data_IF_607908233318
#
_entry.id   IF_607908233318
#
_cell.length_a   1.000
_cell.length_b   1.000
_cell.length_c   1.000
_cell.angle_alpha   90.00
_cell.angle_beta   90.00
_cell.angle_gamma   90.00
#
_symmetry.space_group_name_H-M   'P 1'
#
loop_
_entity.id
_entity.type
_entity.pdbx_description
1 polymer ?
#
# COMPACT_ATOMS: atom_id res chain seq x y z
N UNK A 1 -31.21 -6.02 -19.68
CA UNK A 1 -30.53 -4.89 -19.20
C UNK A 1 -29.64 -4.61 -20.00
N UNK A 2 -29.71 -3.56 -21.24
CA UNK A 2 -28.63 -2.92 -21.64
C UNK A 2 -27.85 -2.48 -20.69
N UNK A 3 -26.79 -2.97 -19.88
CA UNK A 3 -25.44 -1.92 -19.46
C UNK A 3 -25.06 -0.89 -20.68
N UNK A 4 -25.24 0.44 -20.53
CA UNK A 4 -24.75 1.42 -21.31
C UNK A 4 -23.78 1.73 -20.99
N UNK A 5 -22.73 1.30 -21.97
CA UNK A 5 -21.24 2.00 -22.02
C UNK A 5 -20.92 3.19 -21.29
N UNK A 6 -21.55 3.76 -20.86
CA UNK A 6 -21.75 5.44 -20.21
C UNK A 6 -21.18 5.05 -18.90
N UNK A 7 -21.92 3.87 -18.72
CA UNK A 7 -21.91 3.60 -16.48
C UNK A 7 -20.13 3.01 -16.34
N UNK A 8 -19.90 2.22 -17.38
CA UNK A 8 -18.46 1.96 -17.21
C UNK A 8 -17.50 2.46 -17.24
N UNK A 9 -17.57 3.79 -18.08
CA UNK A 9 -16.84 5.20 -18.04
C UNK A 9 -17.02 5.69 -16.90
N UNK A 10 -17.60 5.65 -16.18
CA UNK A 10 -17.76 6.74 -14.44
C UNK A 10 -17.24 5.98 -13.51
N UNK A 11 -16.49 4.37 -13.25
CA UNK A 11 -16.17 3.84 -12.43
C UNK A 11 -14.81 3.54 -12.88
N UNK A 12 -14.13 4.29 -13.63
CA UNK A 12 -12.66 4.45 -13.73
C UNK A 12 -11.90 5.29 -13.09
N UNK A 13 -12.77 6.61 -13.07
CA UNK A 13 -11.32 7.48 -11.97
C UNK A 13 -11.23 6.97 -10.66
N UNK A 14 -12.43 6.07 -9.91
CA UNK A 14 -12.32 5.57 -8.39
C UNK A 14 -11.65 4.73 -8.06
N UNK A 15 -11.08 4.38 -8.94
CA UNK A 15 -9.66 2.52 -8.94
C UNK A 15 -8.34 4.03 -9.14
N UNK A 16 -7.99 5.04 -9.58
CA UNK A 16 -6.82 5.90 -9.52
C UNK A 16 -6.33 6.14 -8.30
N UNK A 17 -7.28 6.48 -7.47
CA UNK A 17 -6.72 6.52 -6.85
C UNK A 17 -6.84 5.67 -5.41
N UNK A 18 -7.11 4.62 -5.46
CA UNK A 18 -6.59 3.41 -4.77
C UNK A 18 -4.87 3.09 -4.64
N UNK A 19 -4.16 3.48 -6.50
CA UNK A 19 -3.44 3.24 -6.52
C UNK A 19 -2.21 4.11 -6.50
N UNK A 20 -2.32 5.05 -5.91
CA UNK A 20 -1.77 6.46 -5.57
C UNK A 20 -0.36 5.64 -4.42
N UNK A 21 0.70 6.69 -5.03
CA UNK A 21 2.15 6.27 -4.31
C UNK A 21 2.04 6.50 -2.60
N UNK A 22 2.60 6.45 -1.65
CA UNK A 22 2.44 6.72 0.05
C UNK A 22 4.08 6.62 0.53
N UNK A 23 4.24 6.96 1.47
CA UNK A 23 5.37 7.05 2.10
C UNK A 23 5.29 6.15 3.32
N UNK A 24 3.97 5.42 3.68
CA UNK A 24 3.76 4.48 4.72
C UNK A 24 2.19 3.39 4.24
N UNK A 25 2.38 2.27 4.33
CA UNK A 25 1.64 1.05 4.22
C UNK A 25 1.21 0.40 5.80
N UNK A 26 0.33 -0.35 5.87
CA UNK A 26 -0.25 -1.50 6.62
C UNK A 26 -0.93 -2.19 5.75
N UNK A 27 -1.03 -3.37 6.52
CA UNK A 27 -2.16 -4.56 6.04
C UNK A 27 -3.18 -4.60 6.91
N UNK A 28 -4.71 -4.93 6.12
CA UNK A 28 -5.85 -5.17 7.02
C UNK A 28 -6.17 -6.46 6.72
N UNK A 29 -7.20 -6.65 7.54
CA UNK A 29 -8.31 -8.15 7.27
C UNK A 29 -9.37 -7.78 6.83
N UNK A 30 -10.14 -8.25 6.53
CA UNK A 30 -11.28 -7.77 5.86
C UNK A 30 -12.66 -7.06 6.74
N UNK A 31 -12.20 -7.55 7.80
CA UNK A 31 -13.18 -6.91 9.28
C UNK A 31 -12.80 -6.05 10.07
N UNK A 32 -11.87 -5.05 9.10
CA UNK A 32 -10.74 -3.60 9.16
C UNK A 32 -9.60 -3.77 10.28
N UNK A 33 -9.36 -5.56 11.35
CA UNK A 33 -8.65 -5.20 11.92
C UNK A 33 -7.07 -5.51 10.87
N UNK A 34 -5.57 -4.87 11.77
CA UNK A 34 -4.51 -5.00 11.18
C UNK A 34 -3.66 -6.34 11.14
N UNK A 35 -2.92 -6.60 10.11
CA UNK A 35 -2.12 -7.81 10.17
C UNK A 35 -1.01 -7.46 10.01
N UNK A 36 -0.24 -7.63 11.02
CA UNK A 36 1.22 -7.47 11.40
C UNK A 36 2.09 -8.49 10.88
N UNK A 37 1.44 -9.14 10.75
CA UNK A 37 2.59 -10.43 9.97
C UNK A 37 2.50 -10.26 8.63
N UNK A 38 1.59 -10.18 8.09
CA UNK A 38 1.50 -9.60 6.85
C UNK A 38 2.11 -8.37 6.43
N UNK A 39 2.01 -7.66 7.27
CA UNK A 39 2.66 -6.00 7.17
C UNK A 39 4.31 -6.50 7.07
N UNK A 40 4.73 -7.02 8.15
CA UNK A 40 6.27 -7.18 8.10
C UNK A 40 7.04 -7.76 6.75
N UNK A 41 6.10 -9.30 6.31
CA UNK A 41 6.44 -10.02 5.20
C UNK A 41 6.34 -8.83 3.85
N UNK A 42 5.37 -8.21 3.58
CA UNK A 42 5.05 -7.00 2.68
C UNK A 42 6.08 -6.18 2.58
N UNK A 43 6.27 -5.70 3.81
CA UNK A 43 7.39 -4.68 4.22
C UNK A 43 8.88 -5.34 3.52
N UNK A 44 9.14 -6.10 4.08
CA UNK A 44 10.54 -6.88 3.91
C UNK A 44 10.50 -6.79 1.74
N UNK A 45 9.54 -7.75 1.39
CA UNK A 45 9.37 -7.31 -0.21
C UNK A 45 9.29 -6.03 -0.99
N UNK A 46 8.94 -5.56 0.14
CA UNK A 46 9.22 -3.83 -0.89
C UNK A 46 10.70 -3.45 -0.64
N UNK A 47 11.34 -3.80 0.28
CA UNK A 47 12.87 -3.31 0.77
C UNK A 47 12.56 -1.78 1.73
N UNK A 48 11.21 -1.93 2.16
CA UNK A 48 10.76 -0.56 2.96
C UNK A 48 10.81 -0.99 4.84
N UNK A 49 11.07 -0.33 5.22
CA UNK A 49 11.29 -0.64 6.88
C UNK A 49 10.00 -0.84 7.62
N UNK A 50 10.08 -1.32 8.10
CA UNK A 50 9.46 -1.86 9.65
C UNK A 50 8.89 -1.65 10.57
N UNK A 51 8.30 -0.43 10.83
CA UNK A 51 8.50 0.51 12.10
C UNK A 51 6.93 0.62 13.10
N UNK A 52 7.34 0.69 14.41
CA UNK A 52 6.32 0.48 15.18
C UNK A 52 6.08 2.04 15.53
N UNK A 53 5.11 2.43 15.35
CA UNK A 53 4.63 4.02 15.57
C UNK A 53 3.89 4.21 17.22
N UNK A 54 3.71 5.62 17.17
CA UNK A 54 2.94 6.20 19.28
C UNK A 54 2.03 5.37 19.09
N UNK A 55 1.00 4.98 18.07
CA UNK A 55 0.00 4.28 18.32
C UNK A 55 -0.27 2.86 18.43
N UNK A 56 1.10 2.29 18.55
CA UNK A 56 1.29 1.25 18.58
C UNK A 56 1.59 0.09 17.35
N UNK A 57 1.17 0.06 16.18
CA UNK A 57 1.16 -0.20 14.95
C UNK A 57 2.38 -0.45 14.56
N UNK A 58 2.17 -1.44 13.10
CA UNK A 58 3.46 -1.93 12.67
C UNK A 58 3.05 -1.42 11.43
N UNK A 59 4.19 -0.61 10.61
CA UNK A 59 4.03 0.21 9.42
C UNK A 59 5.01 -0.23 8.62
N UNK A 60 4.71 -0.46 7.33
CA UNK A 60 5.98 -0.51 6.33
C UNK A 60 6.01 1.32 5.68
N UNK A 61 7.35 1.58 6.03
CA UNK A 61 7.70 3.06 5.68
C UNK A 61 8.31 2.58 4.44
N UNK A 62 8.19 3.62 3.72
CA UNK A 62 8.94 3.52 2.07
C UNK A 62 10.21 3.24 2.66
N UNK A 63 11.19 2.52 1.07
CA UNK A 63 12.64 2.51 1.24
C UNK A 63 13.39 3.48 0.64
N UNK A 64 14.78 3.94 0.84
CA UNK A 64 15.00 4.59 0.53
C UNK A 64 16.33 3.78 -1.16
N UNK A 65 16.66 4.37 -1.87
CA UNK A 65 17.25 3.94 -3.26
C UNK A 65 18.59 4.73 -3.15
N UNK A 66 19.97 4.50 -2.93
CA UNK A 66 20.62 5.22 -3.15
C UNK A 66 21.15 5.36 -5.07
N UNK A 67 21.06 6.60 -5.36
CA UNK A 67 20.95 6.95 -6.96
C UNK A 67 22.30 7.38 -7.19
N UNK A 68 23.34 7.35 -6.19
CA UNK A 68 24.99 8.14 -6.50
C UNK A 68 24.89 9.56 -6.24
N UNK A 69 25.10 10.23 -7.19
CA UNK A 69 25.68 11.80 -7.30
C UNK A 69 23.89 12.28 -7.59
N UNK A 70 23.27 11.50 -8.02
CA UNK A 70 21.48 11.94 -7.97
C UNK A 70 20.89 12.42 -6.30
N UNK A 71 22.06 11.64 -5.03
CA UNK A 71 21.41 11.45 -4.13
C UNK A 71 19.89 10.40 -4.15
N UNK A 72 19.34 10.18 -2.83
CA UNK A 72 18.69 9.28 -2.72
C UNK A 72 17.00 9.50 -2.85
N UNK A 73 16.53 8.81 -3.60
CA UNK A 73 15.46 8.42 -4.39
C UNK A 73 14.49 7.68 -3.18
N UNK A 74 13.41 8.14 -3.00
CA UNK A 74 12.12 7.21 -2.04
C UNK A 74 11.44 5.72 -2.72
N UNK A 75 11.42 4.86 -2.40
CA UNK A 75 10.43 4.01 -3.22
C UNK A 75 9.87 3.57 -1.99
N UNK A 76 8.90 4.60 -2.95
CA UNK A 76 7.33 4.95 -2.40
C UNK A 76 5.92 3.03 -2.62
N UNK A 77 5.37 3.67 -1.72
CA UNK A 77 4.70 2.33 -2.04
C UNK A 77 3.34 2.65 -2.18
N UNK A 78 3.27 1.64 -3.31
CA UNK A 78 1.75 1.88 -4.20
C UNK A 78 0.49 1.06 -3.45
N UNK A 79 -0.12 1.86 -3.04
CA UNK A 79 -1.49 1.16 -1.92
C UNK A 79 -2.15 0.36 -2.97
N UNK A 80 -2.40 0.00 -4.28
CA UNK A 80 -2.79 -1.14 -4.88
C UNK A 80 -1.94 -2.27 -5.07
N UNK A 81 -0.55 -2.00 -5.21
CA UNK A 81 0.78 -3.00 -4.90
C UNK A 81 0.94 -3.68 -4.07
N UNK A 82 0.60 -2.41 -2.99
CA UNK A 82 0.91 -3.06 -1.26
C UNK A 82 0.09 -3.87 -0.93
N UNK A 83 -1.62 -3.78 -1.38
CA UNK A 83 -2.65 -4.62 -0.96
C UNK A 83 -2.33 -6.11 -1.76
N UNK A 84 -1.95 -6.13 -2.87
CA UNK A 84 -1.86 -7.56 -3.49
C UNK A 84 -0.85 -8.01 -2.34
N UNK A 85 0.23 -7.54 -2.26
CA UNK A 85 1.35 -8.04 -1.39
C UNK A 85 1.10 -8.67 -0.32
N UNK A 86 0.48 -7.93 0.66
CA UNK A 86 -0.48 -8.21 1.89
C UNK A 86 -1.37 -9.18 1.57
N UNK A 87 -2.49 -9.50 0.27
CA UNK A 87 -3.37 -10.76 0.07
C UNK A 87 -2.34 -11.59 -0.19
N UNK A 88 -1.18 -11.65 -0.60
CA UNK A 88 -0.63 -12.78 -0.67
C UNK A 88 0.34 -13.40 0.52
N UNK A 89 0.83 -12.71 1.60
CA UNK A 89 1.00 -12.79 2.76
C UNK A 89 0.11 -13.37 3.66
N UNK A 90 -1.59 -13.47 3.32
CA UNK A 90 -2.18 -13.82 4.08
C UNK A 90 -2.86 -12.76 4.67
N UNK A 91 -3.48 -11.76 4.49
CA UNK A 91 -4.09 -10.81 4.72
C UNK A 91 -5.52 -10.36 3.75
N UNK A 92 -6.57 -10.29 4.51
CA UNK A 92 -8.01 -10.28 3.63
C UNK A 92 -8.44 -9.32 2.96
N UNK A 93 -7.77 -8.77 3.30
CA UNK A 93 -8.55 -6.85 3.66
C UNK A 93 -7.66 -5.55 2.22
N UNK A 94 -7.98 -4.63 2.48
CA UNK A 94 -7.02 -3.66 1.45
C UNK A 94 -5.70 -3.29 2.51
N UNK A 95 -4.59 -2.44 2.04
CA UNK A 95 -3.61 -1.62 2.65
C UNK A 95 -4.48 -0.49 3.37
N UNK A 96 -3.50 -0.15 4.31
CA UNK A 96 -4.35 1.05 4.57
C UNK A 96 -2.92 2.13 4.74
N UNK A 97 -2.95 3.15 3.99
CA UNK A 97 -1.72 3.75 3.45
C UNK A 97 -2.14 5.28 3.65
N UNK A 98 -0.98 6.24 4.10
CA UNK A 98 -0.83 7.07 4.45
C UNK A 98 0.46 8.10 3.97
N UNK A 99 0.68 9.29 4.34
CA UNK A 99 1.67 10.08 3.60
C UNK A 99 1.75 10.18 2.12
N UNK A 100 0.24 10.74 1.64
CA UNK A 100 0.60 10.47 0.04
C UNK A 100 0.85 11.54 -0.58
N UNK A 101 1.89 10.83 -1.51
CA UNK A 101 3.20 11.63 -2.44
C UNK A 101 2.24 12.42 -4.17
#
# INVERSE_FOLDING_TARGET
MQLSLAALVAILPAMGWACASYGFCLCQQADGSFNDAATKQACRSKNGNYLQFDDGRHYCGAGVASAGIAGAQPLLLSNCNFRQTCQNFGATGDSNCWAKQ
#
